data_IF_099296424091
#
_entry.id   IF_099296424091
#
_cell.length_a   1.000
_cell.length_b   1.000
_cell.length_c   1.000
_cell.angle_alpha   90.00
_cell.angle_beta   90.00
_cell.angle_gamma   90.00
#
_symmetry.space_group_name_H-M   'P 1'
#
loop_
_entity.id
_entity.type
_entity.pdbx_description
1 polymer ?
#
# COMPACT_ATOMS: atom_id res chain seq x y z
N UNK A 1 1.73 -5.90 -21.78
CA UNK A 1 0.60 -5.83 -20.45
C UNK A 1 -0.46 -4.41 -20.68
N UNK A 2 -1.55 -4.40 -21.02
CA UNK A 2 -2.26 -3.42 -20.88
C UNK A 2 -3.21 -3.36 -19.27
N UNK A 3 -2.69 -2.44 -19.09
CA UNK A 3 -3.56 -2.15 -17.47
C UNK A 3 -4.86 -1.28 -17.63
N UNK A 4 -5.81 -1.56 -17.28
CA UNK A 4 -7.26 -0.01 -17.24
C UNK A 4 -7.18 0.48 -16.22
N UNK A 5 -7.60 1.65 -16.19
CA UNK A 5 -7.25 2.44 -14.91
C UNK A 5 -8.07 1.74 -13.67
N UNK A 6 -8.98 0.99 -13.71
CA UNK A 6 -9.82 0.00 -12.38
C UNK A 6 -8.76 -0.95 -11.87
N UNK A 7 -7.92 -1.26 -12.50
CA UNK A 7 -6.62 -2.36 -12.48
C UNK A 7 -5.59 -1.41 -11.86
N UNK A 8 -5.39 -0.39 -11.39
CA UNK A 8 -4.22 0.54 -11.37
C UNK A 8 -4.56 1.30 -10.18
N UNK A 9 -5.66 2.00 -9.76
CA UNK A 9 -6.77 2.69 -8.98
C UNK A 9 -7.33 1.52 -7.92
N UNK A 10 -6.23 2.91 -6.77
CA UNK A 10 -6.91 1.90 -5.54
C UNK A 10 -7.79 3.21 -4.50
N UNK A 11 -8.66 2.39 -3.97
CA UNK A 11 -9.88 3.16 -3.06
C UNK A 11 -9.00 3.65 -1.79
N UNK A 12 -9.01 5.23 -1.49
CA UNK A 12 -8.13 5.71 -0.94
C UNK A 12 -9.27 6.27 0.50
N UNK A 13 -11.04 6.41 -0.16
CA UNK A 13 -11.44 6.66 0.71
C UNK A 13 -12.78 7.94 -0.02
N UNK A 14 -13.09 8.75 1.11
CA UNK A 14 -13.81 9.43 0.89
C UNK A 14 -13.13 10.64 1.17
N UNK A 15 -13.38 12.31 0.65
CA UNK A 15 -12.64 13.59 1.39
C UNK A 15 -14.00 14.33 -0.12
N UNK A 16 -14.69 14.87 1.37
CA UNK A 16 -15.82 15.86 1.17
C UNK A 16 -17.39 15.27 0.34
N UNK A 17 -17.22 14.03 0.88
CA UNK A 17 -18.32 13.23 0.46
C UNK A 17 -17.77 12.37 -0.81
N UNK A 18 -16.86 12.86 -1.81
CA UNK A 18 -16.44 12.55 -2.73
C UNK A 18 -15.64 10.87 -3.12
N UNK A 19 -15.41 9.89 -3.59
CA UNK A 19 -14.64 8.82 -3.56
C UNK A 19 -13.11 9.17 -3.85
N UNK A 20 -12.47 9.01 -3.14
CA UNK A 20 -10.71 9.15 -3.34
C UNK A 20 -10.15 7.99 -3.99
N UNK A 21 -9.66 7.86 -5.05
CA UNK A 21 -8.58 7.11 -5.57
C UNK A 21 -7.10 7.49 -5.83
N UNK A 22 -5.94 6.43 -5.34
CA UNK A 22 -4.92 6.34 -5.48
C UNK A 22 -4.35 5.85 -6.77
N UNK A 23 -3.22 6.55 -7.43
CA UNK A 23 -2.51 5.66 -8.23
C UNK A 23 -1.76 4.74 -7.52
N UNK A 24 -1.85 3.24 -7.80
CA UNK A 24 -1.34 2.52 -6.95
C UNK A 24 0.40 2.00 -7.56
N UNK A 25 0.66 2.73 -8.57
CA UNK A 25 2.56 2.35 -8.85
C UNK A 25 3.44 3.48 -7.89
N UNK A 26 4.28 2.19 -7.27
CA UNK A 26 5.37 2.54 -6.35
C UNK A 26 6.15 2.96 -7.26
N UNK A 27 7.11 4.06 -7.05
CA UNK A 27 7.94 4.22 -7.87
C UNK A 27 9.68 3.62 -6.89
N UNK A 28 10.49 2.82 -7.41
CA UNK A 28 11.70 2.10 -6.83
C UNK A 28 12.79 2.36 -7.47
N UNK A 29 13.56 3.15 -6.64
CA UNK A 29 14.98 4.01 -6.95
C UNK A 29 15.83 2.71 -7.64
N UNK A 30 15.96 1.20 -7.53
CA UNK A 30 17.33 0.52 -7.70
C UNK A 30 16.83 -0.03 -9.60
N UNK A 31 16.07 0.65 -10.07
CA UNK A 31 15.96 0.39 -11.98
C UNK A 31 14.95 -1.07 -12.19
N UNK A 32 14.99 -1.59 -10.92
CA UNK A 32 13.63 -2.51 -10.94
C UNK A 32 12.27 -2.46 -11.13
N UNK A 33 11.52 -3.19 -12.11
CA UNK A 33 10.17 -3.17 -11.60
C UNK A 33 9.61 -4.31 -11.22
N UNK A 34 8.78 -3.96 -10.25
CA UNK A 34 8.51 -5.34 -9.49
C UNK A 34 7.00 -5.13 -10.19
N UNK A 35 6.44 -6.19 -10.83
CA UNK A 35 4.84 -6.92 -10.68
C UNK A 35 4.31 -7.39 -9.68
N UNK A 36 3.71 -6.55 -9.00
CA UNK A 36 2.96 -6.88 -7.33
C UNK A 36 1.29 -7.25 -7.89
N UNK A 37 0.59 -7.43 -6.57
CA UNK A 37 -0.22 -7.37 -7.03
C UNK A 37 -1.17 -6.84 -7.94
N UNK A 38 -1.35 -5.13 -8.34
CA UNK A 38 -2.34 -4.85 -8.84
C UNK A 38 -1.79 -5.23 -10.50
N UNK A 39 -0.94 -5.99 -10.82
CA UNK A 39 -0.39 -6.53 -11.86
C UNK A 39 -0.85 -7.66 -11.87
N UNK A 40 -0.81 -8.94 -11.12
CA UNK A 40 -1.10 -9.92 -10.76
C UNK A 40 -2.53 -10.20 -10.72
N UNK A 41 -3.61 -9.55 -10.57
CA UNK A 41 -4.78 -9.68 -10.41
C UNK A 41 -5.34 -10.04 -10.67
N UNK A 42 -6.41 -10.91 -10.86
CA UNK A 42 -7.61 -11.81 -12.19
C UNK A 42 -6.63 -12.14 -13.26
N UNK A 43 -5.33 -12.66 -13.03
CA UNK A 43 -5.09 -13.72 -13.99
C UNK A 43 -4.37 -14.31 -12.60
N UNK A 44 -4.90 -16.18 -13.91
CA UNK A 44 -3.72 -17.20 -13.67
C UNK A 44 -1.91 -16.48 -14.27
N UNK A 45 -1.47 -17.01 -13.45
CA UNK A 45 -0.06 -16.87 -13.93
C UNK A 45 1.08 -18.27 -13.83
N UNK A 46 1.34 -18.61 -14.83
CA UNK A 46 1.89 -19.92 -14.96
C UNK A 46 3.61 -19.96 -15.06
N UNK A 47 4.55 -20.15 -14.41
CA UNK A 47 6.00 -20.74 -14.09
C UNK A 47 6.43 -21.62 -14.81
N UNK A 48 6.65 -21.56 -16.43
CA UNK A 48 7.55 -22.71 -16.63
C UNK A 48 8.86 -22.77 -16.76
N UNK A 49 9.15 -23.91 -15.57
CA UNK A 49 10.20 -23.73 -14.94
C UNK A 49 11.37 -24.60 -16.09
N UNK A 50 10.51 -25.59 -16.73
CA UNK A 50 11.09 -26.21 -18.00
C UNK A 50 12.36 -25.42 -19.25
N UNK A 51 11.16 -24.52 -19.63
CA UNK A 51 10.90 -23.65 -20.88
C UNK A 51 11.75 -22.46 -20.13
N UNK A 52 11.99 -22.19 -19.20
CA UNK A 52 12.76 -20.57 -18.50
C UNK A 52 11.70 -19.41 -18.94
N UNK A 53 10.09 -19.50 -18.81
CA UNK A 53 9.15 -18.56 -19.23
C UNK A 53 7.85 -18.20 -18.43
N UNK A 54 7.72 -16.99 -18.48
CA UNK A 54 6.41 -17.03 -17.51
C UNK A 54 5.63 -16.68 -18.59
N UNK A 55 4.06 -16.97 -18.54
CA UNK A 55 2.95 -16.91 -19.00
C UNK A 55 1.94 -16.46 -17.91
N UNK A 56 0.98 -15.63 -18.38
CA UNK A 56 -0.52 -15.01 -17.74
C UNK A 56 -1.38 -15.14 -18.83
N UNK A 57 -2.67 -15.09 -18.50
CA UNK A 57 -3.87 -14.83 -18.70
C UNK A 57 -4.53 -14.44 -17.81
N UNK A 58 -6.03 -13.74 -18.96
CA UNK A 58 -7.34 -13.40 -17.60
C UNK A 58 -7.93 -14.04 -17.36
N UNK A 59 -8.25 -13.92 -15.73
CA UNK A 59 -9.03 -15.32 -15.14
C UNK A 59 -9.85 -14.35 -14.12
N UNK A 60 -11.41 -14.97 -14.53
CA UNK A 60 -12.37 -14.56 -13.57
C UNK A 60 -12.20 -15.28 -12.00
N UNK A 61 -11.87 -14.63 -11.16
CA UNK A 61 -11.89 -15.15 -9.68
C UNK A 61 -12.92 -15.58 -9.25
N UNK A 62 -14.02 -15.57 -9.83
CA UNK A 62 -15.07 -15.65 -9.24
C UNK A 62 -15.31 -17.29 -9.51
N UNK A 63 -14.56 -17.88 -10.50
CA UNK A 63 -14.98 -19.49 -11.43
C UNK A 63 -13.96 -20.18 -10.67
N UNK A 64 -14.14 -21.68 -10.24
CA UNK A 64 -13.02 -22.60 -9.54
C UNK A 64 -12.19 -22.48 -10.89
N UNK A 65 -10.91 -23.17 -10.36
CA UNK A 65 -9.75 -23.61 -11.16
C UNK A 65 -9.98 -25.15 -11.04
N UNK A 66 -10.16 -25.59 -12.58
CA UNK A 66 -9.65 -27.06 -12.06
C UNK A 66 -7.98 -27.38 -12.74
N UNK A 67 -7.58 -28.00 -11.59
CA UNK A 67 -6.47 -28.79 -11.82
C UNK A 67 -6.45 -30.09 -11.57
N UNK A 68 -5.58 -30.82 -12.87
CA UNK A 68 -5.42 -31.99 -13.38
C UNK A 68 -3.90 -32.02 -12.93
N UNK A 69 -3.65 -33.00 -11.55
CA UNK A 69 -1.91 -33.44 -11.15
C UNK A 69 -1.76 -34.29 -11.64
N UNK A 70 -1.07 -34.36 -12.81
CA UNK A 70 -0.17 -35.37 -13.42
C UNK A 70 1.02 -35.18 -12.35
N UNK A 71 1.24 -36.78 -11.58
CA UNK A 71 1.97 -36.56 -10.40
C UNK A 71 3.42 -36.54 -10.90
N UNK A 72 4.17 -35.41 -11.25
CA UNK A 72 5.39 -35.39 -11.00
C UNK A 72 5.88 -34.78 -9.87
N UNK A 73 7.14 -35.22 -9.14
CA UNK A 73 7.35 -35.62 -7.82
C UNK A 73 7.77 -33.72 -7.36
N UNK A 74 7.06 -32.89 -7.77
CA UNK A 74 7.21 -31.46 -6.88
C UNK A 74 6.59 -31.21 -5.96
N UNK A 75 7.27 -30.80 -5.22
CA UNK A 75 6.74 -30.42 -3.87
C UNK A 75 5.53 -29.61 -4.04
N UNK A 76 3.89 -29.42 -3.58
CA UNK A 76 3.09 -28.96 -3.31
C UNK A 76 3.86 -27.68 -2.31
N UNK A 77 4.13 -26.50 -2.67
CA UNK A 77 3.93 -25.51 -1.34
C UNK A 77 3.02 -24.44 -1.77
N UNK A 78 2.22 -24.61 -1.41
CA UNK A 78 0.95 -23.89 -0.39
C UNK A 78 1.17 -22.50 -0.24
N UNK A 79 0.85 -21.47 -1.28
CA UNK A 79 1.78 -20.26 -0.60
C UNK A 79 0.58 -19.43 0.13
N UNK A 80 1.14 -19.74 1.27
CA UNK A 80 0.09 -19.01 2.57
C UNK A 80 -0.70 -17.75 2.05
N UNK A 81 -1.48 -17.62 3.29
CA UNK A 81 -2.25 -15.95 2.57
C UNK A 81 -1.57 -15.08 3.58
N UNK A 82 -1.18 -13.90 2.56
CA UNK A 82 -0.54 -12.76 3.00
C UNK A 82 -1.83 -11.76 3.35
N UNK A 83 -2.08 -11.58 4.90
CA UNK A 83 -2.92 -10.63 5.52
C UNK A 83 -2.04 -9.72 5.75
N UNK A 84 -2.44 -8.82 4.90
CA UNK A 84 -1.77 -7.25 4.95
C UNK A 84 -2.41 -7.08 5.77
N UNK A 85 -2.22 -6.33 7.15
CA UNK A 85 -2.57 -5.92 8.05
C UNK A 85 -2.14 -4.60 7.53
N UNK A 86 -3.51 -3.54 7.77
CA UNK A 86 -3.19 -2.21 7.19
C UNK A 86 -2.73 -1.50 8.81
N UNK A 87 -1.12 -0.95 8.50
CA UNK A 87 -0.27 -0.37 9.72
C UNK A 87 -1.05 1.33 9.40
N UNK A 88 -1.62 1.44 10.42
CA UNK A 88 -1.50 2.91 10.61
C UNK A 88 -0.53 3.59 10.29
N UNK A 89 -0.25 4.70 8.97
CA UNK A 89 1.10 5.09 8.76
C UNK A 89 1.56 6.33 9.47
N UNK A 90 2.63 6.10 9.36
CA UNK A 90 3.70 6.85 10.55
C UNK A 90 3.35 7.95 10.00
N UNK A 91 3.08 8.48 8.67
CA UNK A 91 2.14 9.90 8.25
C UNK A 91 1.55 10.24 9.38
N UNK A 92 0.69 9.61 9.57
CA UNK A 92 -0.56 9.86 10.34
C UNK A 92 -0.67 10.63 11.75
N UNK A 93 0.51 9.91 12.33
CA UNK A 93 1.07 9.60 13.81
C UNK A 93 2.11 11.20 13.86
N UNK A 94 2.90 11.35 12.71
CA UNK A 94 3.60 12.90 12.48
C UNK A 94 2.69 13.67 11.97
N UNK A 95 1.82 13.59 11.28
CA UNK A 95 0.42 14.84 11.18
C UNK A 95 -0.27 15.30 12.29
N UNK A 96 -0.30 14.19 13.09
CA UNK A 96 -0.88 14.88 14.68
C UNK A 96 0.11 15.48 15.62
N UNK A 97 1.15 15.04 15.56
CA UNK A 97 2.41 15.51 16.44
C UNK A 97 2.79 16.97 16.47
N UNK A 98 3.01 17.21 15.32
CA UNK A 98 3.21 18.77 14.52
C UNK A 98 2.53 20.05 15.16
N UNK A 99 1.20 19.60 14.76
CA UNK A 99 0.09 21.17 15.27
C UNK A 99 0.69 20.93 17.12
N UNK A 100 0.31 20.05 17.79
CA UNK A 100 0.46 20.08 19.16
C UNK A 100 1.49 20.51 20.22
N UNK A 101 3.18 20.41 18.99
CA UNK A 101 4.08 20.23 19.58
C UNK A 101 4.06 22.03 18.86
N UNK A 102 4.05 22.67 18.00
CA UNK A 102 3.29 24.07 17.59
C UNK A 102 2.67 24.65 19.14
N UNK A 103 1.83 23.77 19.15
CA UNK A 103 0.96 25.01 20.30
C UNK A 103 1.44 25.26 21.48
N UNK A 104 1.92 23.75 22.02
CA UNK A 104 3.08 24.00 22.78
C UNK A 104 3.85 25.10 23.61
N UNK A 105 4.81 25.14 22.03
CA UNK A 105 5.94 26.20 21.74
C UNK A 105 5.31 27.51 22.14
N UNK A 106 4.07 27.89 21.24
CA UNK A 106 3.96 28.92 21.51
C UNK A 106 2.82 29.54 22.86
N UNK A 107 2.17 28.50 23.27
CA UNK A 107 2.22 28.96 24.97
C UNK A 107 3.08 29.18 25.60
N UNK A 108 4.16 28.22 25.58
CA UNK A 108 5.07 28.23 26.57
C UNK A 108 5.47 29.75 26.21
N UNK A 109 5.87 30.15 25.55
CA UNK A 109 6.69 31.89 24.85
C UNK A 109 5.75 32.50 25.99
N UNK A 110 4.15 32.57 25.08
CA UNK A 110 3.18 33.38 26.02
C UNK A 110 3.17 33.84 27.58
N UNK A 111 3.67 32.54 28.29
CA UNK A 111 3.48 32.67 29.33
C UNK A 111 4.76 33.23 29.73
N UNK A 112 6.29 32.86 29.49
CA UNK A 112 7.07 33.55 29.98
C UNK A 112 7.56 34.95 29.38
N UNK A 113 6.93 35.33 28.32
CA UNK A 113 6.71 36.92 27.93
C UNK A 113 5.44 37.77 28.75
N UNK A 114 4.16 36.93 29.29
CA UNK A 114 3.49 37.28 30.19
C UNK A 114 4.21 37.68 31.80
N UNK A 115 5.03 37.06 32.25
CA UNK A 115 5.68 36.56 33.04
C UNK A 115 6.73 37.97 33.49
N UNK A 116 7.33 38.51 32.48
CA UNK A 116 8.80 39.44 32.39
C UNK A 116 7.84 40.84 32.62
N UNK A 117 6.81 41.06 32.52
CA UNK A 117 6.27 42.55 32.91
C UNK A 117 6.44 42.88 34.26
N UNK A 118 6.24 41.87 34.99
CA UNK A 118 5.50 41.58 36.89
C UNK A 118 7.05 41.06 37.38
N UNK A 119 8.33 41.47 36.83
CA UNK A 119 9.43 42.06 37.61
C UNK A 119 10.46 42.78 37.39
N UNK A 120 9.60 43.75 37.48
CA UNK A 120 10.05 45.83 37.47
C UNK A 120 9.45 46.38 38.01
N UNK A 121 9.53 46.00 39.69
CA UNK A 121 9.03 46.57 41.07
C UNK A 121 9.97 46.17 42.11
#
# INVERSE_FOLDING_TARGET
>A
MLLKPEQYLMPYGFVDGAAMWCIGFQKVQEGVTILGDLVLKDKIVVNDLANQRIGWTNYDCSLSVNVSVTSSKDEYISAGQLRVSSSESVTGILSKLLPVSIVAALSMHIVIFMKSPFLQF
#
